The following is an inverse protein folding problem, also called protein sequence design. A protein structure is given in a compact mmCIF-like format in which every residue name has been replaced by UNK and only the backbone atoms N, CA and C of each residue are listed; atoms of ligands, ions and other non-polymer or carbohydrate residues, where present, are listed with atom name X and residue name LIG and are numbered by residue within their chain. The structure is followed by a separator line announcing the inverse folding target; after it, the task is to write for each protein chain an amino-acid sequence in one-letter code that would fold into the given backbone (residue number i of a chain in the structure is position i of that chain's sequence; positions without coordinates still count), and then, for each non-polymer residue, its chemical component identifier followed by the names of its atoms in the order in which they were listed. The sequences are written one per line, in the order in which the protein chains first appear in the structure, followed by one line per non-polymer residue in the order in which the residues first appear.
data_IF_940069614083
#
_entry.id   IF_940069614083
#
_cell.length_a   1.000
_cell.length_b   1.000
_cell.length_c   1.000
_cell.angle_alpha   90.00
_cell.angle_beta   90.00
_cell.angle_gamma   90.00
#
_symmetry.space_group_name_H-M   'P 1'
#
loop_
_entity.id
_entity.type
_entity.pdbx_description
1 polymer ?
#
# COMPACT_ATOMS: atom_id res chain seq x y z
N UNK A 1 18.20 -11.58 -1.06
CA UNK A 1 16.51 -10.51 0.05
C UNK A 1 16.66 -8.82 -0.50
N UNK A 2 17.71 -7.71 -0.71
CA UNK A 2 17.10 -6.26 -0.59
C UNK A 2 16.25 -6.57 -2.10
N UNK A 3 16.77 -7.01 -3.47
CA UNK A 3 15.91 -6.96 -4.57
C UNK A 3 14.75 -7.54 -4.62
N UNK A 4 14.50 -8.79 -3.58
CA UNK A 4 13.39 -9.72 -3.70
C UNK A 4 11.80 -8.28 -2.73
N UNK A 5 12.57 -7.43 -1.83
CA UNK A 5 11.83 -6.45 -1.40
C UNK A 5 11.41 -4.81 -1.96
N UNK A 6 12.75 -4.55 -3.04
CA UNK A 6 12.47 -3.66 -3.99
C UNK A 6 11.61 -4.29 -4.84
N UNK A 7 11.51 -5.43 -5.88
CA UNK A 7 10.10 -5.80 -6.43
C UNK A 7 8.90 -5.85 -6.23
N UNK A 8 9.29 -6.08 -4.77
CA UNK A 8 7.65 -6.17 -4.03
C UNK A 8 7.49 -4.77 -3.58
N UNK A 9 7.83 -4.04 -3.56
CA UNK A 9 7.41 -2.41 -3.37
C UNK A 9 7.37 -2.03 -4.89
N UNK A 10 7.56 -2.28 -5.71
CA UNK A 10 7.62 -1.94 -7.55
C UNK A 10 6.28 -2.39 -7.72
N UNK A 11 6.00 -3.42 -7.29
CA UNK A 11 4.48 -4.15 -7.62
C UNK A 11 3.80 -3.61 -6.86
N UNK A 12 3.64 -3.30 -5.51
CA UNK A 12 2.69 -2.54 -4.43
C UNK A 12 2.68 -1.42 -5.69
N UNK A 13 3.11 -0.81 -5.74
CA UNK A 13 3.61 0.75 -6.20
C UNK A 13 2.12 1.09 -7.57
N UNK A 14 2.72 -0.06 -8.35
CA UNK A 14 2.22 -0.42 -9.92
C UNK A 14 0.57 -0.69 -9.54
N UNK A 15 0.06 -1.45 -8.79
CA UNK A 15 -1.20 -1.73 -8.65
C UNK A 15 -2.41 -0.66 -7.24
N UNK A 16 -1.09 0.35 -6.73
CA UNK A 16 -1.93 0.98 -6.28
C UNK A 16 -3.14 1.95 -6.85
N UNK A 17 -2.85 2.18 -8.29
CA UNK A 17 -3.90 3.46 -8.87
C UNK A 17 -5.44 2.55 -9.11
N UNK A 18 -4.98 0.95 -9.35
CA UNK A 18 -6.35 -0.28 -9.72
C UNK A 18 -6.69 -0.36 -8.43
N UNK A 19 -6.05 -0.90 -7.23
CA UNK A 19 -6.90 -0.82 -6.36
C UNK A 19 -7.81 0.40 -5.43
N UNK A 20 -7.23 1.59 -5.66
CA UNK A 20 -7.90 3.22 -5.39
C UNK A 20 -9.01 3.27 -6.54
N UNK A 21 -8.57 2.81 -7.53
CA UNK A 21 -9.94 2.96 -8.37
C UNK A 21 -11.01 2.65 -8.07
N UNK A 22 -10.72 0.89 -8.06
CA UNK A 22 -11.88 -0.21 -7.89
C UNK A 22 -12.39 -0.22 -6.26
N UNK A 23 -11.69 0.67 -5.60
CA UNK A 23 -12.01 0.31 -3.89
C UNK A 23 -11.62 -1.00 -3.32
N UNK A 24 -10.53 -1.51 -3.80
CA UNK A 24 -10.31 -2.71 -3.70
C UNK A 24 -10.17 -2.96 -1.94
N UNK A 25 -10.93 -3.45 -0.87
CA UNK A 25 -10.76 -3.77 0.18
C UNK A 25 -8.77 -4.24 0.67
N UNK A 26 -8.26 -4.34 1.68
CA UNK A 26 -7.40 -5.28 1.72
C UNK A 26 -7.17 -6.35 1.42
N UNK A 27 -8.38 -7.47 1.87
CA UNK A 27 -8.68 -8.67 2.08
C UNK A 27 -8.98 -9.08 0.33
N UNK A 28 -9.72 -8.14 -0.44
CA UNK A 28 -9.55 -8.81 -1.56
C UNK A 28 -8.82 -8.40 -2.64
N UNK A 29 -7.48 -7.31 -2.71
CA UNK A 29 -6.23 -7.33 -2.93
C UNK A 29 -5.66 -8.38 -2.52
N UNK A 30 -5.35 -8.94 -1.24
CA UNK A 30 -4.61 -9.70 -0.78
C UNK A 30 -4.81 -11.60 -1.75
N UNK A 31 -6.18 -11.59 -1.70
CA UNK A 31 -6.80 -12.40 -2.59
C UNK A 31 -6.55 -12.83 -4.11
N UNK A 32 -6.42 -11.73 -4.44
CA UNK A 32 -5.82 -11.66 -5.91
C UNK A 32 -4.32 -11.57 -6.03
N UNK A 33 -3.93 -10.93 -5.25
CA UNK A 33 -2.02 -10.86 -5.34
C UNK A 33 -2.20 -12.98 -4.99
N UNK A 34 -2.46 -13.02 -4.27
CA UNK A 34 -2.16 -14.59 -3.61
C UNK A 34 -2.87 -15.84 -5.20
N UNK A 35 -3.77 -15.42 -5.95
CA UNK A 35 -4.62 -15.80 -7.11
C UNK A 35 -3.33 -15.79 -8.53
N UNK A 36 -2.34 -14.47 -8.46
CA UNK A 36 -1.30 -14.21 -8.95
C UNK A 36 -0.40 -14.40 -8.96
N UNK A 37 -0.28 -15.39 -7.75
CA UNK A 37 0.93 -16.18 -7.03
C UNK A 37 2.25 -14.79 -6.95
N UNK A 38 1.77 -13.92 -6.42
CA UNK A 38 2.76 -12.91 -5.33
C UNK A 38 2.44 -12.49 -4.34
N UNK A 39 2.13 -13.26 -3.29
CA UNK A 39 1.51 -13.18 -2.00
C UNK A 39 2.43 -12.44 -1.29
N UNK A 40 3.79 -12.05 -1.46
CA UNK A 40 4.06 -11.55 -0.79
C UNK A 40 4.31 -9.71 -1.25
N UNK A 41 3.95 -9.63 -2.05
CA UNK A 41 3.46 -7.73 -2.60
C UNK A 41 2.05 -7.54 -1.64
N UNK A 42 1.05 -8.69 -1.30
CA UNK A 42 -0.01 -8.05 -0.61
C UNK A 42 0.71 -7.28 0.99
N UNK A 43 1.66 -8.27 1.10
CA UNK A 43 2.10 -7.41 2.62
C UNK A 43 2.91 -6.26 2.32
N UNK A 44 3.36 -6.21 1.51
CA UNK A 44 3.95 -4.48 1.18
C UNK A 44 3.25 -3.68 0.85
N UNK A 45 2.26 -3.80 -0.19
CA UNK A 45 0.81 -2.87 -0.20
C UNK A 45 0.40 -2.32 0.87
N UNK A 46 -0.04 -3.47 2.07
CA UNK A 46 -0.69 -2.88 3.39
C UNK A 46 0.14 -2.30 4.00
N UNK A 47 1.45 -2.40 4.09
CA UNK A 47 2.66 -1.50 4.71
C UNK A 47 2.54 -0.29 4.54
N UNK A 48 2.92 -0.09 3.06
CA UNK A 48 2.39 1.73 2.41
C UNK A 48 1.55 1.76 2.64
N UNK A 49 0.56 1.23 2.37
CA UNK A 49 -1.45 2.03 2.73
C UNK A 49 -1.10 2.90 4.32
N UNK A 50 -0.51 1.98 5.34
CA UNK A 50 -0.94 2.40 6.68
C UNK A 50 0.40 3.80 7.14
N UNK A 51 1.46 2.99 6.14
CA UNK A 51 2.35 4.36 6.62
C UNK A 51 2.17 5.65 5.96
N UNK A 52 1.48 5.72 4.39
CA UNK A 52 0.75 6.86 3.44
C UNK A 52 -0.12 7.61 4.13
N UNK A 53 -0.96 6.79 4.87
CA UNK A 53 -2.18 7.23 5.70
C UNK A 53 -2.18 8.18 6.86
N UNK A 54 -0.83 7.11 7.72
CA UNK A 54 -0.46 8.29 8.89
C UNK A 54 0.45 8.84 8.48
N UNK A 55 1.44 9.33 7.39
CA UNK A 55 1.84 10.72 7.22
C UNK A 55 0.64 11.55 6.62
N UNK A 56 0.07 11.27 6.19
CA UNK A 56 -1.16 12.52 5.64
C UNK A 56 -1.89 12.97 6.83
N UNK A 57 -2.17 12.02 7.93
CA UNK A 57 -2.44 12.10 8.98
C UNK A 57 -1.70 13.23 10.02
N UNK A 58 -0.34 12.76 10.10
CA UNK A 58 0.51 13.84 10.90
C UNK A 58 0.46 15.03 10.20
N UNK A 59 1.08 15.50 9.00
CA UNK A 59 0.92 16.44 8.21
C UNK A 59 -0.41 17.11 8.47
N UNK A 60 -2.10 16.66 8.67
CA UNK A 60 -2.67 17.53 8.45
C UNK A 60 -2.91 18.07 10.32
N UNK A 61 -2.57 16.99 10.79
CA UNK A 61 -2.40 17.35 12.64
C UNK A 61 -1.26 18.53 12.62
N UNK A 62 -0.50 18.52 12.23
CA UNK A 62 0.72 19.62 12.38
C UNK A 62 0.16 20.77 11.65
N UNK A 63 -0.24 21.00 10.69
CA UNK A 63 -1.43 21.59 9.89
C UNK A 63 -1.88 22.62 10.55
N UNK A 64 -3.12 21.61 11.36
CA UNK A 64 -3.96 22.55 12.41
C UNK A 64 -3.13 23.02 13.78
N UNK A 65 -2.76 22.64 14.32
CA UNK A 65 -1.60 22.78 15.03
C UNK A 65 -1.13 24.49 15.05
N UNK A 66 -0.67 24.56 13.68
CA UNK A 66 0.16 25.95 13.72
C UNK A 66 -1.39 27.44 13.04
N UNK A 67 -2.38 26.86 13.01
CA UNK A 67 -4.20 27.65 12.80
C UNK A 67 -4.36 28.38 13.68
#
# INVERSE_FOLDING_TARGET
MFGQIVRDAEIAYAISPVVRRHRLTEEETEKFLVELRIPRAANVARITHRLVVNCSQKASSELAAQS
#
